data_IF_832030400455
#
_entry.id   IF_832030400455
#
_cell.length_a   1.000
_cell.length_b   1.000
_cell.length_c   1.000
_cell.angle_alpha   90.00
_cell.angle_beta   90.00
_cell.angle_gamma   90.00
#
_symmetry.space_group_name_H-M   'P 1'
#
loop_
_entity.id
_entity.type
_entity.pdbx_description
1 polymer ?
#
# COMPACT_ATOMS: atom_id res chain seq x y z
N UNK A 1 -15.46 3.92 36.10
CA UNK A 1 -14.36 2.67 35.29
C UNK A 1 -13.87 3.61 34.08
N UNK A 2 -12.66 3.18 33.80
CA UNK A 2 -11.81 3.47 32.67
C UNK A 2 -13.05 3.04 31.35
N UNK A 3 -12.75 3.49 30.47
CA UNK A 3 -13.48 3.28 29.37
C UNK A 3 -12.83 2.11 28.94
N UNK A 4 -13.09 1.03 28.26
CA UNK A 4 -12.12 -0.04 27.66
C UNK A 4 -11.26 0.36 26.29
N UNK A 5 -10.36 0.68 26.28
CA UNK A 5 -9.49 1.31 25.10
C UNK A 5 -10.33 0.72 23.90
N UNK A 6 -10.63 1.41 22.31
CA UNK A 6 -11.10 0.78 21.07
C UNK A 6 -9.93 0.03 20.29
N UNK A 7 -10.69 -0.71 20.37
CA UNK A 7 -9.69 -2.03 19.77
C UNK A 7 -9.45 -1.91 18.09
N UNK A 8 -8.32 -1.15 17.37
CA UNK A 8 -7.80 -1.00 15.98
C UNK A 8 -7.53 -1.98 15.42
N UNK A 9 -8.00 -3.17 14.34
CA UNK A 9 -7.01 -3.63 13.47
C UNK A 9 -6.61 -2.54 12.12
N UNK A 10 -5.40 -2.37 12.56
CA UNK A 10 -4.30 -1.65 11.27
C UNK A 10 -4.05 -2.25 10.32
N UNK A 11 -4.59 -2.29 9.20
CA UNK A 11 -4.01 -3.28 7.63
C UNK A 11 -2.85 -2.39 7.40
N UNK A 12 -1.84 -2.86 7.02
CA UNK A 12 -0.42 -2.41 6.66
C UNK A 12 0.11 -3.51 5.76
N UNK A 13 0.68 -2.55 4.99
CA UNK A 13 1.52 -3.33 3.51
C UNK A 13 3.15 -3.06 3.82
N UNK A 14 3.38 -2.25 4.51
CA UNK A 14 4.48 -1.76 4.64
C UNK A 14 4.67 -1.04 5.96
N UNK A 15 6.13 -1.17 6.48
CA UNK A 15 6.27 -0.52 7.73
C UNK A 15 6.55 1.39 7.71
N UNK A 16 6.98 1.86 5.82
CA UNK A 16 7.21 3.32 6.68
C UNK A 16 6.11 4.18 6.05
N UNK A 17 4.95 3.42 6.19
CA UNK A 17 3.07 4.13 5.95
C UNK A 17 2.99 3.83 7.18
N UNK A 18 3.08 3.02 8.49
CA UNK A 18 2.78 2.58 9.84
C UNK A 18 2.99 3.39 10.96
N UNK A 19 4.19 3.69 10.89
CA UNK A 19 5.30 4.57 12.17
C UNK A 19 4.25 5.57 12.56
N UNK A 20 4.20 6.53 12.04
CA UNK A 20 3.48 7.96 12.42
C UNK A 20 2.40 8.12 12.55
N UNK A 21 1.32 7.08 11.99
CA UNK A 21 0.23 6.24 12.24
C UNK A 21 -0.21 5.26 13.67
N UNK A 22 0.59 4.80 13.74
CA UNK A 22 0.52 3.75 14.80
C UNK A 22 0.40 4.52 16.68
N UNK A 23 1.54 6.25 16.15
CA UNK A 23 1.86 6.39 17.31
C UNK A 23 0.90 7.55 17.46
N UNK A 24 0.46 8.23 16.69
CA UNK A 24 -0.88 8.66 16.69
C UNK A 24 -2.09 7.74 17.30
N UNK A 25 -2.10 7.00 17.10
CA UNK A 25 -3.21 5.90 17.54
C UNK A 25 -2.73 5.46 19.00
N UNK A 26 -1.63 5.49 19.59
CA UNK A 26 -0.99 4.51 20.39
C UNK A 26 -1.23 5.98 21.95
N UNK A 27 -0.83 7.22 21.18
CA UNK A 27 -0.89 7.91 21.82
C UNK A 27 -1.47 9.35 21.90
N UNK A 28 -2.39 9.69 20.98
CA UNK A 28 -3.08 10.67 21.20
C UNK A 28 -4.71 9.77 21.12
N UNK A 29 -4.79 8.79 20.66
CA UNK A 29 -6.36 8.49 20.34
C UNK A 29 -6.49 7.24 21.59
N UNK A 30 -5.58 6.98 22.32
CA UNK A 30 -5.70 6.03 23.19
C UNK A 30 -6.40 4.79 22.99
N UNK A 31 -5.66 4.04 21.40
CA UNK A 31 -6.35 2.70 21.10
C UNK A 31 -5.34 1.64 21.62
N UNK A 32 -5.76 0.86 21.61
CA UNK A 32 -5.37 -0.81 20.92
C UNK A 32 -5.30 -1.36 19.78
N UNK A 33 -3.85 -1.13 19.04
CA UNK A 33 -3.80 -1.15 18.15
C UNK A 33 -3.08 -3.14 17.91
N UNK A 34 -3.43 -3.56 16.66
CA UNK A 34 -2.90 -4.36 16.37
C UNK A 34 -2.61 -4.37 14.70
N UNK A 35 -1.09 -5.28 14.53
CA UNK A 35 -0.60 -4.55 13.10
C UNK A 35 -1.55 -5.69 12.32
N UNK A 36 -2.18 -5.89 11.24
CA UNK A 36 -2.41 -6.68 10.34
C UNK A 36 -1.57 -6.43 8.93
N UNK A 37 -0.71 -7.47 8.63
CA UNK A 37 0.44 -7.46 7.36
C UNK A 37 -1.31 -8.28 6.03
N UNK A 38 -1.27 -7.34 5.16
CA UNK A 38 -2.17 -8.38 4.20
C UNK A 38 -2.10 -7.16 2.89
N UNK A 39 -1.12 -8.29 1.65
CA UNK A 39 -0.98 -7.83 0.63
C UNK A 39 -0.67 -8.79 -0.06
N UNK A 40 -1.43 -9.59 -0.81
CA UNK A 40 -1.28 -10.57 -1.82
C UNK A 40 -0.77 -10.83 -3.17
N UNK A 41 -0.72 -9.25 -3.47
CA UNK A 41 -0.27 -8.35 -4.57
C UNK A 41 1.24 -8.34 -4.61
N UNK A 42 1.70 -8.43 -3.63
CA UNK A 42 3.53 -7.87 -3.32
C UNK A 42 4.02 -8.53 -4.37
N UNK A 43 4.66 -8.43 -5.85
CA UNK A 43 5.50 -9.12 -6.29
C UNK A 43 6.60 -8.39 -6.56
N UNK A 44 7.89 -8.84 -6.60
CA UNK A 44 7.94 -10.39 -6.69
C UNK A 44 7.62 -11.10 -4.65
N UNK A 45 7.76 -12.27 -4.62
CA UNK A 45 7.37 -12.59 -3.56
C UNK A 45 8.99 -12.37 -2.30
N UNK A 46 9.84 -12.03 -2.81
CA UNK A 46 10.94 -11.31 -2.02
C UNK A 46 10.80 -10.35 -1.62
N UNK A 47 9.99 -9.27 -2.19
CA UNK A 47 9.27 -8.31 -1.82
C UNK A 47 8.82 -8.46 -0.85
N UNK A 48 7.60 -8.96 -0.88
CA UNK A 48 6.68 -9.70 0.39
C UNK A 48 7.70 -9.65 1.52
N UNK A 49 8.15 -10.64 1.24
CA UNK A 49 8.95 -11.53 2.79
C UNK A 49 9.54 -9.77 3.00
N UNK A 50 10.27 -9.08 2.59
CA UNK A 50 11.10 -7.74 2.77
C UNK A 50 10.26 -7.02 3.71
N UNK A 51 9.09 -6.51 3.13
CA UNK A 51 8.10 -5.75 3.27
C UNK A 51 7.43 -6.26 4.53
N UNK A 52 7.29 -7.73 5.08
CA UNK A 52 6.54 -8.11 5.93
C UNK A 52 7.96 -8.03 7.19
N UNK A 53 8.59 -9.01 7.28
CA UNK A 53 9.42 -8.89 8.10
C UNK A 53 9.98 -7.49 8.47
N UNK A 54 10.20 -6.24 7.68
CA UNK A 54 10.25 -5.14 8.67
C UNK A 54 9.25 -4.46 9.41
N UNK A 55 7.81 -4.85 8.66
CA UNK A 55 6.79 -4.14 9.80
C UNK A 55 6.39 -5.12 10.96
N UNK A 56 6.53 -6.25 10.57
CA UNK A 56 6.77 -7.29 11.95
C UNK A 56 8.03 -7.23 13.03
N UNK A 57 9.51 -6.45 12.56
CA UNK A 57 10.04 -6.17 13.32
C UNK A 57 9.75 -4.75 14.17
N UNK A 58 9.45 -3.78 13.22
CA UNK A 58 8.78 -2.74 13.95
C UNK A 58 7.62 -3.09 15.09
N UNK A 59 6.75 -3.67 14.82
CA UNK A 59 5.68 -4.30 15.47
C UNK A 59 6.34 -4.54 16.43
N UNK A 60 7.24 -5.45 16.26
CA UNK A 60 7.20 -6.43 18.18
C UNK A 60 8.34 -5.16 18.59
N UNK A 61 9.23 -4.51 17.90
CA UNK A 61 9.87 -3.23 19.18
C UNK A 61 8.89 -2.33 19.49
N UNK A 62 7.80 -1.75 18.93
CA UNK A 62 6.77 -1.42 19.72
C UNK A 62 5.92 -2.12 21.05
N UNK A 63 6.11 -3.55 21.07
CA UNK A 63 5.59 -3.93 21.58
C UNK A 63 3.77 -4.29 21.42
N UNK A 64 3.66 -4.42 19.93
CA UNK A 64 2.32 -3.91 19.29
C UNK A 64 2.20 -5.49 18.70
N UNK A 65 0.66 -6.17 18.36
CA UNK A 65 0.24 -7.54 18.35
C UNK A 65 0.47 -7.20 16.93
N UNK A 66 1.14 -8.37 16.21
CA UNK A 66 1.17 -8.31 15.01
C UNK A 66 0.77 -9.56 13.97
N UNK A 67 -0.46 -10.05 13.16
CA UNK A 67 -1.04 -10.40 12.63
C UNK A 67 -0.65 -10.70 10.98
N UNK A 68 -0.11 -12.25 10.84
CA UNK A 68 0.34 -12.25 8.89
C UNK A 68 -1.28 -12.81 8.51
N UNK A 69 -1.36 -11.94 7.08
CA UNK A 69 -2.43 -12.32 6.40
C UNK A 69 -1.75 -13.46 5.61
N UNK A 70 -3.03 -14.32 4.97
CA UNK A 70 -2.41 -15.24 3.64
C UNK A 70 -1.95 -14.57 2.61
N UNK A 71 -0.38 -14.92 1.81
CA UNK A 71 0.05 -14.78 0.53
C UNK A 71 -0.68 -15.32 -0.50
N UNK A 72 -1.87 -14.61 -0.94
CA UNK A 72 -2.80 -15.46 -1.86
C UNK A 72 -2.55 -14.55 -3.42
N UNK A 73 -1.44 -14.48 -4.25
CA UNK A 73 -1.39 -13.49 -5.44
C UNK A 73 -2.46 -14.46 -6.35
N UNK A 74 -2.87 -15.64 -6.80
CA UNK A 74 -3.57 -16.42 -7.40
C UNK A 74 -5.13 -15.31 -7.51
N UNK A 75 -5.78 -15.05 -6.51
CA UNK A 75 -7.10 -14.39 -6.12
C UNK A 75 -6.83 -13.26 -6.29
N UNK A 76 -5.88 -12.74 -6.16
CA UNK A 76 -6.00 -11.20 -6.61
C UNK A 76 -5.55 -10.88 -8.13
N UNK A 77 -4.96 -11.76 -8.76
CA UNK A 77 -4.75 -11.76 -10.23
C UNK A 77 -6.33 -11.76 -10.87
N UNK A 78 -7.20 -13.28 -10.30
CA UNK A 78 -8.41 -13.46 -10.39
C UNK A 78 -9.12 -12.14 -10.66
N UNK A 79 -9.60 -11.85 -9.28
CA UNK A 79 -9.78 -9.94 -8.84
C UNK A 79 -9.32 -8.78 -10.30
N UNK A 80 -7.78 -8.91 -10.09
CA UNK A 80 -7.71 -8.14 -11.66
C UNK A 80 -7.52 -8.24 -12.79
N UNK A 81 -8.28 -9.39 -13.31
CA UNK A 81 -8.24 -9.69 -14.92
C UNK A 81 -9.16 -8.67 -15.30
N UNK A 82 -8.71 -7.58 -16.52
CA UNK A 82 -9.16 -7.40 -17.17
C UNK A 82 -9.01 -5.83 -16.97
N UNK A 83 -8.14 -5.64 -15.98
CA UNK A 83 -7.67 -4.35 -15.46
C UNK A 83 -6.14 -4.32 -15.82
N UNK A 84 -5.56 -4.75 -16.42
CA UNK A 84 -4.14 -4.86 -16.23
C UNK A 84 -3.56 -3.58 -16.78
N UNK A 85 -4.48 -3.04 -17.42
CA UNK A 85 -3.63 -1.59 -18.84
C UNK A 85 -4.66 -0.62 -17.25
N UNK A 86 -5.25 -0.71 -16.38
CA UNK A 86 -5.48 0.34 -16.03
C UNK A 86 -5.08 1.00 -15.27
N UNK A 87 -4.82 3.20 -15.31
CA UNK A 87 -3.31 3.47 -14.68
C UNK A 87 -3.67 3.21 -13.06
N UNK A 88 -2.32 3.65 -12.68
CA UNK A 88 -2.23 3.99 -11.25
C UNK A 88 -3.73 4.89 -10.51
N UNK A 89 -3.96 4.80 -9.44
CA UNK A 89 -5.06 5.58 -9.41
C UNK A 89 -6.94 5.13 -9.86
N UNK A 90 -6.04 4.26 -11.12
CA UNK A 90 -7.70 3.63 -11.85
C UNK A 90 -8.12 2.30 -11.57
N UNK A 91 -9.53 1.75 -11.84
CA UNK A 91 -10.14 1.14 -11.58
C UNK A 91 -9.54 -0.18 -10.67
N UNK A 92 -8.27 -0.78 -11.36
CA UNK A 92 -7.54 -1.81 -10.61
C UNK A 92 -7.16 -1.24 -8.98
N UNK A 93 -6.65 0.11 -8.89
CA UNK A 93 -6.11 0.17 -7.42
C UNK A 93 -7.53 0.03 -6.92
N UNK A 94 -8.54 0.36 -7.38
CA UNK A 94 -9.85 0.30 -6.13
C UNK A 94 -10.22 -1.25 -6.19
N UNK A 95 -10.04 -2.17 -7.04
CA UNK A 95 -9.95 -3.63 -7.02
C UNK A 95 -9.31 -4.13 -5.92
N UNK A 96 -7.72 -3.90 -5.75
CA UNK A 96 -6.74 -4.09 -5.20
C UNK A 96 -7.30 -3.11 -3.63
N UNK A 97 -7.73 -2.35 -3.04
CA UNK A 97 -7.98 -2.06 -2.29
C UNK A 97 -9.32 -2.62 -1.82
N UNK A 98 -10.45 -2.59 -2.32
CA UNK A 98 -10.96 -3.50 -2.07
C UNK A 98 -10.96 -5.18 -1.84
N UNK A 99 -9.61 -5.75 -1.84
CA UNK A 99 -9.51 -7.19 -1.70
C UNK A 99 -8.46 -7.36 -0.16
N UNK A 100 -8.02 -6.14 -0.07
CA UNK A 100 -7.25 -5.63 1.15
C UNK A 100 -8.05 -5.65 2.74
N UNK A 101 -9.30 -4.65 2.30
CA UNK A 101 -9.76 -4.26 3.05
C UNK A 101 -11.21 -5.63 3.50
N UNK A 102 -11.48 -5.76 2.22
CA UNK A 102 -12.50 -7.25 2.64
C UNK A 102 -11.85 -8.24 3.64
N UNK A 103 -10.62 -8.82 3.47
CA UNK A 103 -10.09 -9.73 4.51
C UNK A 103 -9.55 -8.87 5.48
N UNK A 104 -9.27 -7.59 5.70
CA UNK A 104 -9.02 -7.04 6.54
C UNK A 104 -10.59 -6.93 7.73
N UNK A 105 -11.35 -6.39 7.32
CA UNK A 105 -12.62 -6.61 7.63
C UNK A 105 -13.52 -7.95 8.56
N UNK A 106 -13.10 -8.59 7.79
CA UNK A 106 -13.51 -10.11 7.60
C UNK A 106 -12.52 -10.16 9.37
N UNK A 107 -11.66 -10.05 9.36
CA UNK A 107 -10.67 -10.98 10.46
C UNK A 107 -10.81 -10.02 11.66
N UNK A 108 -11.14 -8.91 11.09
CA UNK A 108 -11.71 -7.97 12.44
C UNK A 108 -12.63 -8.06 12.91
N UNK A 109 -14.03 -8.76 12.14
CA UNK A 109 -15.19 -9.43 12.93
C UNK A 109 -15.00 -10.40 13.78
N UNK A 110 -14.14 -11.32 12.66
CA UNK A 110 -14.05 -13.06 13.47
C UNK A 110 -13.49 -12.78 14.62
N UNK A 111 -12.44 -11.81 14.82
CA UNK A 111 -11.64 -11.40 16.33
C UNK A 111 -11.98 -10.06 17.23
N UNK A 112 -13.28 -9.86 17.17
CA UNK A 112 -14.04 -8.62 18.32
C UNK A 112 -13.36 -7.57 18.33
N UNK A 113 -12.72 -7.27 16.65
CA UNK A 113 -12.26 -5.62 17.03
C UNK A 113 -13.62 -4.71 16.56
N UNK A 114 -12.58 -3.24 17.48
CA UNK A 114 -14.18 -2.21 17.50
C UNK A 114 -13.75 -1.46 15.64
N UNK A 115 -12.87 -1.38 15.35
CA UNK A 115 -12.36 -0.50 14.13
C UNK A 115 -11.57 -1.35 13.05
N UNK A 116 -11.94 -0.81 11.88
CA UNK A 116 -10.21 -1.25 11.01
C UNK A 116 -9.83 0.22 10.60
N UNK A 117 -8.43 0.40 9.87
CA UNK A 117 -7.71 1.64 9.53
C UNK A 117 -6.75 0.77 8.16
N UNK A 118 -6.17 1.60 7.75
CA UNK A 118 -5.29 1.57 7.09
C UNK A 118 -3.95 2.51 6.65
N UNK A 119 -2.81 1.80 6.96
CA UNK A 119 -1.78 2.39 6.23
C UNK A 119 -1.64 2.67 5.36
N UNK A 120 -2.80 2.57 3.91
CA UNK A 120 -2.42 3.31 2.79
C UNK A 120 -2.99 4.84 2.89
N UNK A 121 -3.63 5.37 3.80
CA UNK A 121 -4.49 6.49 4.09
C UNK A 121 -3.36 7.53 4.37
N UNK A 122 -2.35 6.85 4.58
CA UNK A 122 -0.82 8.04 4.32
C UNK A 122 -0.33 8.55 3.13
N UNK A 123 -0.82 7.69 2.19
CA UNK A 123 0.51 8.09 0.98
C UNK A 123 -0.08 8.31 0.19
N UNK A 124 0.98 9.86 -0.57
CA UNK A 124 0.32 10.79 -1.32
C UNK A 124 0.22 10.36 -2.85
N UNK A 125 0.39 8.99 -2.90
CA UNK A 125 0.84 8.17 -4.48
C UNK A 125 -0.66 7.59 -4.41
N UNK A 126 -1.40 7.12 -2.93
CA UNK A 126 -2.97 6.77 -3.49
C UNK A 126 -3.90 8.15 -3.36
N UNK A 127 -5.34 7.85 -4.27
CA UNK A 127 -6.39 8.69 -4.21
C UNK A 127 -6.83 7.92 -3.12
N UNK A 128 -7.45 9.35 -2.15
CA UNK A 128 -7.92 9.07 -1.08
C UNK A 128 -9.36 8.63 -0.39
N UNK A 129 -10.03 8.46 -1.52
CA UNK A 129 -11.28 8.42 -2.11
C UNK A 129 -11.73 7.10 -2.14
N UNK A 130 -10.52 6.54 -3.14
CA UNK A 130 -10.17 4.98 -3.57
C UNK A 130 -9.96 4.47 -2.51
N UNK A 131 -9.39 4.67 -1.22
CA UNK A 131 -8.55 4.00 -0.17
C UNK A 131 -9.87 4.25 0.73
N UNK A 132 -10.39 5.45 1.20
CA UNK A 132 -11.49 5.05 2.12
C UNK A 132 -12.86 4.85 2.26
N UNK A 133 -13.07 4.65 0.63
CA UNK A 133 -14.26 4.15 -0.17
C UNK A 133 -14.16 2.31 0.20
N UNK A 134 -13.21 1.98 -0.04
CA UNK A 134 -12.92 0.78 0.13
C UNK A 134 -12.75 0.24 1.41
N UNK A 135 -12.24 0.91 2.77
CA UNK A 135 -12.28 1.02 3.71
C UNK A 135 -13.92 0.86 4.21
N UNK A 136 -14.71 1.86 4.25
CA UNK A 136 -15.73 1.71 4.16
C UNK A 136 -16.96 0.92 4.25
N UNK A 137 -17.05 0.47 2.64
CA UNK A 137 -17.65 -0.54 2.03
C UNK A 137 -17.03 -1.97 2.71
N UNK A 138 -15.97 -2.28 2.86
CA UNK A 138 -16.20 -3.23 4.01
C UNK A 138 -16.03 -3.44 5.33
N UNK A 139 -15.97 -2.13 6.07
CA UNK A 139 -16.52 -2.51 7.62
C UNK A 139 -17.53 -2.46 7.22
N UNK A 140 -18.44 -1.82 6.84
CA UNK A 140 -19.86 -2.12 6.69
C UNK A 140 -20.99 -2.81 6.09
N UNK A 141 -20.45 -4.34 5.98
CA UNK A 141 -20.47 -5.45 5.73
C UNK A 141 -20.79 -6.52 7.26
N UNK A 142 -20.13 -5.54 8.43
CA UNK A 142 -20.48 -6.17 9.95
C UNK A 142 -20.54 -5.28 10.76
N UNK A 143 -22.11 -5.49 11.26
CA UNK A 143 -22.50 -4.56 12.53
C UNK A 143 -21.33 -4.52 13.45
N UNK A 144 -21.50 -3.40 14.18
CA UNK A 144 -20.53 -2.53 14.98
C UNK A 144 -18.71 -2.42 14.65
N UNK A 145 -18.41 -2.42 13.27
CA UNK A 145 -17.25 -2.60 12.74
C UNK A 145 -16.78 -1.04 12.21
N UNK A 146 -16.45 -0.51 12.70
CA UNK A 146 -16.05 1.12 12.07
C UNK A 146 -14.68 1.03 11.34
N UNK A 147 -15.33 1.84 10.39
CA UNK A 147 -13.96 2.41 9.23
C UNK A 147 -13.45 3.77 9.93
N UNK A 148 -12.24 3.61 10.81
CA UNK A 148 -11.24 4.74 11.23
C UNK A 148 -11.16 6.20 10.25
N UNK A 149 -11.42 6.97 9.67
CA UNK A 149 -11.41 7.84 9.12
C UNK A 149 -10.57 9.02 9.57
N UNK A 150 -9.94 9.59 9.14
CA UNK A 150 -9.41 10.41 9.88
C UNK A 150 -8.41 11.07 8.84
N UNK A 151 -7.77 12.59 8.67
CA UNK A 151 -7.20 13.14 8.21
C UNK A 151 -5.44 12.55 8.22
N UNK A 152 -4.80 11.72 7.62
CA UNK A 152 -3.55 10.77 7.96
C UNK A 152 -2.51 11.04 7.25
N UNK A 153 -2.93 12.87 6.71
CA UNK A 153 -1.61 13.57 5.52
C UNK A 153 -1.69 14.41 5.56
N UNK A 154 -1.98 15.36 6.87
CA UNK A 154 -1.64 16.65 7.38
C UNK A 154 0.23 16.52 7.09
N UNK A 155 0.59 18.17 7.07
CA UNK A 155 1.73 18.46 7.04
C UNK A 155 3.01 17.27 8.59
N UNK A 156 2.11 17.63 9.51
CA UNK A 156 2.73 17.06 10.41
C UNK A 156 2.80 15.43 10.74
N UNK A 157 1.63 14.83 10.05
CA UNK A 157 1.63 13.83 10.07
C UNK A 157 3.18 13.01 8.81
N UNK A 158 3.22 13.78 7.76
CA UNK A 158 3.91 13.49 6.84
C UNK A 158 5.12 13.48 7.22
N UNK A 159 5.75 14.73 8.27
CA UNK A 159 7.32 15.07 8.68
C UNK A 159 7.42 14.01 9.53
N UNK A 160 6.59 13.70 10.59
CA UNK A 160 6.44 12.50 11.18
C UNK A 160 7.23 11.00 11.26
N UNK A 161 5.98 11.03 9.63
CA UNK A 161 6.43 9.77 9.01
C UNK A 161 7.70 9.25 8.15
N UNK A 162 8.35 10.54 7.88
CA UNK A 162 9.79 10.28 7.72
C UNK A 162 11.19 10.74 8.75
N UNK A 163 10.58 11.27 9.70
CA UNK A 163 11.49 11.03 10.78
C UNK A 163 11.22 9.84 11.11
N UNK A 164 10.25 9.09 11.52
CA UNK A 164 10.51 7.58 12.33
C UNK A 164 10.75 6.86 10.79
N UNK A 165 10.53 7.06 9.62
CA UNK A 165 11.52 5.68 8.55
C UNK A 165 12.78 6.01 8.58
N UNK A 166 13.19 7.26 8.75
CA UNK A 166 14.70 7.39 8.93
C UNK A 166 15.02 6.82 10.13
N UNK A 167 14.69 6.92 11.13
CA UNK A 167 15.56 6.37 12.31
C UNK A 167 15.43 4.82 12.47
N UNK A 168 14.61 4.66 11.76
CA UNK A 168 14.19 2.90 12.09
C UNK A 168 15.08 2.58 10.70
N UNK A 169 15.85 3.13 10.06
CA UNK A 169 16.25 2.80 8.43
C UNK A 169 15.39 2.07 7.64
N UNK A 170 13.78 2.10 7.06
CA UNK A 170 13.27 1.63 7.02
C UNK A 170 12.98 1.70 5.25
N UNK A 171 13.05 0.14 4.95
CA UNK A 171 13.27 0.02 2.83
C UNK A 171 12.68 1.31 2.45
N UNK A 172 13.23 1.38 1.41
CA UNK A 172 12.54 2.56 0.35
C UNK A 172 12.08 1.91 -0.89
N UNK A 173 10.56 1.85 -0.99
CA UNK A 173 9.44 1.58 -2.36
C UNK A 173 9.49 2.20 -3.03
N UNK A 174 10.25 1.66 -4.19
CA UNK A 174 9.86 2.28 -5.50
C UNK A 174 8.59 2.38 -6.36
N UNK A 175 7.67 1.07 -5.77
CA UNK A 175 6.54 0.91 -6.34
C UNK A 175 5.76 0.48 -5.34
N UNK A 176 4.03 0.42 -6.09
CA UNK A 176 3.09 0.21 -5.12
C UNK A 176 2.94 -1.37 -4.22
N UNK A 177 3.93 -2.25 -5.13
CA UNK A 177 4.05 -3.63 -4.65
C UNK A 177 3.14 -4.47 -5.91
N UNK A 178 2.16 -3.60 -6.56
CA UNK A 178 1.96 -4.82 -7.70
C UNK A 178 3.28 -4.99 -9.03
N UNK A 179 2.88 -6.52 -9.54
CA UNK A 179 3.27 -6.49 -11.01
C UNK A 179 2.99 -5.42 -12.04
N UNK A 180 1.94 -4.58 -11.93
CA UNK A 180 1.62 -4.25 -13.23
C UNK A 180 1.77 -2.60 -12.70
N UNK A 181 2.01 -2.18 -11.39
CA UNK A 181 2.69 -1.16 -10.70
C UNK A 181 4.20 -0.75 -11.26
N UNK A 182 5.16 -2.18 -11.09
CA UNK A 182 6.50 -2.64 -11.65
C UNK A 182 6.36 -2.30 -13.12
N UNK A 183 5.99 -2.77 -13.71
CA UNK A 183 5.70 -2.98 -14.80
C UNK A 183 5.61 -1.49 -15.73
N UNK A 184 4.80 -0.99 -14.92
CA UNK A 184 4.42 0.69 -15.80
C UNK A 184 5.41 1.69 -15.11
N UNK A 185 5.83 1.41 -13.88
CA UNK A 185 7.03 2.56 -13.28
C UNK A 185 8.14 2.07 -14.44
N UNK A 186 8.73 0.82 -14.24
CA UNK A 186 9.53 0.50 -15.24
C UNK A 186 9.74 1.10 -17.12
N UNK A 187 8.40 0.96 -17.56
CA UNK A 187 8.41 1.48 -18.05
C UNK A 187 8.00 2.88 -18.74
N UNK A 188 8.13 3.74 -17.60
CA UNK A 188 8.22 5.12 -17.13
C UNK A 188 9.53 5.67 -17.18
N UNK A 189 10.72 4.95 -16.60
CA UNK A 189 11.82 4.89 -15.71
C UNK A 189 12.51 4.93 -17.86
N UNK A 190 12.38 3.32 -18.42
CA UNK A 190 12.98 3.34 -19.56
C UNK A 190 12.56 4.86 -20.38
N UNK A 191 11.70 5.43 -20.49
CA UNK A 191 11.42 6.53 -21.34
C UNK A 191 12.13 7.94 -20.91
N UNK A 192 12.93 8.21 -19.94
CA UNK A 192 13.63 9.11 -19.08
C UNK A 192 14.71 8.54 -18.52
N UNK A 193 15.42 7.47 -19.46
CA UNK A 193 16.73 6.78 -19.50
C UNK A 193 17.45 6.18 -17.84
N UNK A 194 16.10 6.17 -17.25
CA UNK A 194 16.78 5.46 -15.82
C UNK A 194 16.56 4.06 -15.84
N UNK A 195 17.29 3.78 -15.07
CA UNK A 195 17.43 2.06 -14.72
C UNK A 195 16.54 1.91 -14.40
N UNK A 196 16.01 0.38 -14.67
CA UNK A 196 14.65 -0.40 -14.07
C UNK A 196 15.04 -0.24 -12.56
N UNK A 197 13.63 -0.42 -11.97
CA UNK A 197 13.45 -0.87 -10.70
C UNK A 197 13.90 -1.92 -9.99
N UNK A 198 14.75 -2.77 -8.88
CA UNK A 198 15.42 -3.43 -8.40
C UNK A 198 14.51 -3.85 -7.26
N UNK A 199 13.65 -4.83 -7.19
CA UNK A 199 13.17 -5.16 -5.86
C UNK A 199 13.86 -5.53 -4.77
N UNK A 200 13.29 -5.78 -3.61
CA UNK A 200 14.09 -5.95 -2.34
C UNK A 200 15.49 -5.06 -2.00
N UNK A 201 15.70 -4.14 -2.54
CA UNK A 201 17.29 -3.74 -2.25
C UNK A 201 17.50 -3.31 -0.91
N UNK A 202 18.52 -2.69 -0.64
CA UNK A 202 18.68 -2.57 0.81
C UNK A 202 18.77 -0.88 0.74
N UNK A 203 17.93 -0.47 0.06
CA UNK A 203 18.20 1.48 0.06
C UNK A 203 17.13 1.60 1.26
N UNK A 204 17.39 2.58 1.80
CA UNK A 204 16.54 2.65 3.17
C UNK A 204 16.74 4.39 3.15
N UNK A 205 15.63 5.00 3.75
CA UNK A 205 15.37 6.13 4.67
C UNK A 205 16.05 6.59 5.21
N UNK A 206 17.12 7.80 5.16
CA UNK A 206 18.23 8.24 5.90
C UNK A 206 18.16 9.52 6.12
N UNK A 207 17.47 10.45 5.37
CA UNK A 207 17.44 11.95 5.71
C UNK A 207 16.18 12.31 5.71
N UNK A 208 15.14 12.57 6.89
CA UNK A 208 13.69 12.84 6.63
C UNK A 208 13.65 13.73 5.30
N UNK A 209 14.07 14.83 5.39
CA UNK A 209 13.43 16.47 4.71
C UNK A 209 14.24 15.84 2.90
N UNK A 210 15.42 15.41 2.65
CA UNK A 210 15.69 14.58 1.44
C UNK A 210 14.35 13.77 0.74
N UNK A 211 14.27 12.30 2.20
CA UNK A 211 13.06 11.81 1.47
C UNK A 211 11.92 12.30 0.80
N UNK A 212 11.17 12.95 2.34
CA UNK A 212 10.02 13.69 2.02
C UNK A 212 9.71 14.37 0.45
N UNK A 213 11.06 15.21 0.43
CA UNK A 213 11.12 15.80 -0.86
C UNK A 213 11.53 15.10 -2.39
N UNK A 214 11.72 14.05 -2.24
CA UNK A 214 11.50 12.73 -3.22
C UNK A 214 9.85 12.24 -3.67
N UNK A 215 8.85 12.49 -2.62
CA UNK A 215 7.86 12.32 -2.99
C UNK A 215 7.02 13.83 -2.82
N UNK A 216 7.35 14.92 -3.22
CA UNK A 216 6.77 16.12 -2.71
C UNK A 216 5.51 16.37 -3.58
N UNK A 217 4.28 17.01 -3.28
CA UNK A 217 2.94 17.15 -3.78
C UNK A 217 3.30 17.17 -5.58
N UNK A 218 4.39 18.49 -5.57
CA UNK A 218 4.47 18.52 -6.96
C UNK A 218 5.14 17.51 -7.64
N UNK A 219 6.26 16.63 -7.22
CA UNK A 219 6.54 15.30 -7.73
C UNK A 219 5.36 14.12 -8.05
N UNK A 220 4.70 13.95 -6.89
CA UNK A 220 3.36 13.33 -7.33
C UNK A 220 2.66 13.94 -8.16
N UNK A 221 2.17 15.09 -8.24
CA UNK A 221 1.46 15.46 -9.19
C UNK A 221 2.03 15.48 -10.88
N UNK A 222 2.91 15.80 -10.89
CA UNK A 222 3.84 16.24 -12.26
C UNK A 222 4.15 14.28 -12.90
N UNK A 223 3.81 12.98 -12.04
CA UNK A 223 3.68 11.99 -12.12
C UNK A 223 2.81 10.97 -12.40
N UNK A 224 1.14 11.74 -11.98
CA UNK A 224 -0.44 11.39 -12.33
C UNK A 224 -0.93 12.37 -13.61
N UNK A 225 -0.50 13.49 -13.88
CA UNK A 225 -0.32 14.33 -15.18
C UNK A 225 -0.15 13.48 -16.18
N UNK A 226 0.99 12.49 -16.08
CA UNK A 226 1.83 11.65 -17.31
C UNK A 226 1.11 10.49 -17.08
N UNK A 227 0.91 9.96 -16.27
CA UNK A 227 0.41 8.74 -16.34
C UNK A 227 -0.55 7.75 -17.14
N UNK A 228 -1.54 8.66 -17.66
CA UNK A 228 -2.90 7.97 -18.81
C UNK A 228 -2.24 7.99 -20.47
N UNK A 229 -1.19 8.94 -20.62
CA UNK A 229 -0.63 9.18 -21.74
C UNK A 229 0.20 7.65 -21.72
N UNK A 230 0.76 7.28 -20.88
CA UNK A 230 1.76 6.14 -20.95
C UNK A 230 0.96 4.83 -20.12
N UNK A 231 -0.24 4.83 -19.76
CA UNK A 231 -0.61 3.39 -19.49
C UNK A 231 -1.48 2.95 -21.22
N UNK A 232 -1.48 4.04 -21.97
CA UNK A 232 -2.12 4.18 -23.39
C UNK A 232 -1.19 3.43 -24.09
N UNK A 233 -0.08 3.56 -24.07
CA UNK A 233 1.29 2.93 -24.59
C UNK A 233 1.86 2.09 -24.29
N UNK A 234 1.57 1.93 -23.09
CA UNK A 234 1.84 0.54 -22.48
C UNK A 234 0.96 -0.78 -23.47
N UNK A 235 -0.14 -0.03 -22.73
CA UNK A 235 -1.84 -1.25 -23.73
C UNK A 235 -1.26 -1.21 -25.27
N UNK A 236 -1.48 -0.53 -26.13
CA UNK A 236 -0.62 -0.45 -26.97
C UNK A 236 0.81 -1.39 -27.89
N UNK A 237 1.69 -0.90 -27.17
CA UNK A 237 3.10 -2.12 -27.32
C UNK A 237 2.75 -3.58 -26.96
N UNK A 238 2.07 -3.81 -25.40
CA UNK A 238 1.58 -5.76 -25.39
C UNK A 238 0.56 -5.88 -25.90
N UNK A 239 -0.62 -5.27 -26.71
CA UNK A 239 -1.40 -5.73 -27.72
C UNK A 239 -0.83 -5.74 -29.09
N UNK A 240 0.18 -4.99 -29.56
CA UNK A 240 0.90 -5.37 -30.49
C UNK A 240 1.89 -6.48 -30.37
N UNK A 241 2.72 -6.99 -29.16
CA UNK A 241 3.10 -7.96 -28.64
C UNK A 241 2.57 -9.44 -29.10
N UNK A 242 0.96 -9.66 -28.35
CA UNK A 242 0.36 -10.16 -28.51
C UNK A 242 -0.18 -10.37 -29.99
N UNK A 243 -0.72 -9.75 -30.67
CA UNK A 243 -0.61 -9.92 -32.64
C UNK A 243 0.18 -10.42 -33.01
N UNK A 244 1.67 -9.75 -32.89
CA UNK A 244 3.03 -10.79 -33.33
C UNK A 244 3.37 -12.28 -33.11
N UNK A 245 3.07 -12.49 -31.77
CA UNK A 245 2.93 -13.46 -31.19
C UNK A 245 1.66 -14.69 -31.11
N UNK A 246 1.10 -14.81 -32.48
CA UNK A 246 0.20 -16.07 -32.67
C UNK A 246 1.10 -17.07 -32.86
N UNK A 247 1.16 -17.59 -31.46
CA UNK A 247 1.71 -19.10 -31.18
C UNK A 247 2.55 -19.18 -29.97
N UNK A 248 3.11 -17.91 -28.61
CA UNK A 248 3.28 -18.00 -27.52
C UNK A 248 2.30 -17.72 -26.59
N UNK A 249 2.27 -18.30 -25.52
CA UNK A 249 1.97 -17.75 -24.39
C UNK A 249 3.36 -16.84 -23.27
N UNK A 250 2.05 -15.60 -23.37
CA UNK A 250 2.89 -14.61 -22.32
C UNK A 250 2.50 -15.36 -21.20
N UNK A 251 3.35 -15.91 -20.18
CA UNK A 251 3.03 -16.17 -18.94
C UNK A 251 3.91 -14.97 -18.33
N UNK A 252 2.91 -13.93 -17.58
CA UNK A 252 2.87 -12.88 -17.00
C UNK A 252 4.39 -11.93 -17.22
#
# INVERSE_FOLDING_TARGET
ASARKKRVLLHSCCAPCSGAMIEEMVETLDADVTVFFYNPNIHPRSEYELRKRENERYAAKLGIAFVDGDYDPDEWYRRARGLEYEPERGGRCTACFDVRMERTALYAHEWGFDAIATTNATSRWKDEAQVDGSGLRAAARYDGLEYMYQDWKTDAMTERKYVINAEHAFYKQEYCGCSYSLRDNNFHRAKEGKPPIKPATADVYSDPRLDSEEESPDVVADFFERAPAFSEEVRAMYQARRRGRAGHKDNW
#
